data_IF_155976881588
#
_entry.id   IF_155976881588
#
_cell.length_a   1.000
_cell.length_b   1.000
_cell.length_c   1.000
_cell.angle_alpha   90.00
_cell.angle_beta   90.00
_cell.angle_gamma   90.00
#
_symmetry.space_group_name_H-M   'P 1'
#
loop_
_entity.id
_entity.type
_entity.pdbx_description
1 polymer ?
#
# COMPACT_ATOMS: atom_id res chain seq x y z
N UNK A 1 -10.16 -1.25 2.79
CA UNK A 1 -9.97 -2.37 1.60
C UNK A 1 -9.14 -3.23 2.18
N UNK A 2 -8.28 -4.48 2.05
CA UNK A 2 -7.95 -5.16 2.36
C UNK A 2 -6.41 -4.79 2.18
N UNK A 3 -5.19 -5.82 2.77
CA UNK A 3 -3.77 -5.64 2.30
C UNK A 3 -3.40 -5.78 1.01
N UNK A 4 -4.51 -6.94 0.68
CA UNK A 4 -4.18 -7.61 -0.93
C UNK A 4 -4.78 -6.76 -1.80
N UNK A 5 -6.31 -6.01 -1.58
CA UNK A 5 -6.55 -5.01 -2.56
C UNK A 5 -5.20 -3.60 -2.50
N UNK A 6 -4.73 -3.23 -1.16
CA UNK A 6 -4.14 -2.23 -1.31
C UNK A 6 -2.58 -2.26 -2.04
N UNK A 7 -1.94 -3.74 -1.91
CA UNK A 7 -1.20 -4.29 -2.71
C UNK A 7 -1.39 -4.10 -4.21
N UNK A 8 -2.45 -4.55 -4.89
CA UNK A 8 -2.93 -4.57 -6.39
C UNK A 8 -3.21 -3.25 -6.70
N UNK A 9 -3.30 -2.74 -5.59
CA UNK A 9 -3.04 -1.13 -6.84
C UNK A 9 -2.03 -0.32 -6.44
N UNK A 10 -1.16 -0.76 -5.64
CA UNK A 10 0.21 0.05 -5.35
C UNK A 10 1.21 -0.80 -6.82
N UNK A 11 0.57 -2.12 -6.77
CA UNK A 11 1.28 -2.94 -7.95
C UNK A 11 1.48 -2.42 -9.27
N UNK A 12 0.23 -1.96 -10.05
CA UNK A 12 -0.02 -0.91 -11.14
C UNK A 12 1.40 -0.01 -10.88
N UNK A 13 1.66 0.69 -10.07
CA UNK A 13 2.04 2.36 -10.21
C UNK A 13 3.48 1.65 -9.61
N UNK A 14 3.87 0.59 -9.72
CA UNK A 14 5.50 0.10 -9.08
C UNK A 14 5.55 0.15 -7.68
N UNK A 15 4.83 0.70 -6.69
CA UNK A 15 5.16 1.08 -5.58
C UNK A 15 4.40 -0.17 -4.67
N UNK A 16 4.49 -1.96 -4.66
CA UNK A 16 4.08 -2.98 -4.21
C UNK A 16 4.90 -3.03 -3.19
N UNK A 17 6.31 -3.43 -3.32
CA UNK A 17 6.91 -3.40 -1.73
C UNK A 17 7.32 -1.93 -0.93
N UNK A 18 6.90 -1.05 -1.48
CA UNK A 18 7.25 0.52 -0.98
C UNK A 18 5.79 0.18 0.62
N UNK A 19 4.37 -0.03 -0.56
CA UNK A 19 2.94 -0.53 0.37
C UNK A 19 3.43 -1.16 1.40
N UNK A 20 4.20 -2.73 1.10
CA UNK A 20 3.49 -3.51 1.84
C UNK A 20 4.83 -3.11 2.75
N UNK A 21 5.26 -2.76 2.73
CA UNK A 21 6.48 -2.35 3.84
C UNK A 21 5.78 -1.32 5.11
N UNK A 22 5.02 -0.33 4.23
CA UNK A 22 4.69 0.50 5.17
C UNK A 22 3.18 -0.21 5.56
N UNK A 23 2.47 -0.95 5.25
CA UNK A 23 1.57 -1.80 6.30
C UNK A 23 2.18 -2.80 6.93
N UNK A 24 3.20 -3.86 6.89
CA UNK A 24 4.11 -4.14 7.12
C UNK A 24 4.42 -3.39 8.92
N UNK A 25 4.73 -2.11 8.85
CA UNK A 25 5.43 -1.57 9.75
C UNK A 25 4.50 -0.97 10.52
N UNK A 26 3.32 -0.97 10.63
CA UNK A 26 1.79 -0.45 11.41
C UNK A 26 0.64 0.42 10.65
N UNK A 27 1.12 0.82 9.31
CA UNK A 27 0.06 1.55 8.41
C UNK A 27 -1.28 0.89 8.21
N UNK A 28 -2.47 1.01 8.59
CA UNK A 28 -3.44 0.52 7.44
C UNK A 28 -3.29 0.54 5.98
N UNK A 29 -4.05 -0.21 5.36
CA UNK A 29 -3.96 -0.34 3.57
C UNK A 29 -4.26 1.06 3.53
N UNK A 30 -5.47 1.57 3.73
CA UNK A 30 -5.44 2.76 2.93
C UNK A 30 -4.60 4.19 3.47
N UNK A 31 -3.97 4.30 4.58
CA UNK A 31 -3.20 5.03 5.59
C UNK A 31 -1.45 4.70 4.09
N UNK A 32 -1.35 3.81 4.42
CA UNK A 32 -0.24 3.50 3.44
C UNK A 32 -0.37 3.65 1.73
N UNK A 33 -1.74 3.55 0.89
CA UNK A 33 -1.61 4.24 0.02
C UNK A 33 -1.86 6.05 -0.14
N UNK A 34 -2.27 6.26 0.96
CA UNK A 34 -2.33 7.37 1.17
C UNK A 34 -0.58 8.12 1.13
N UNK A 35 0.04 8.09 1.31
CA UNK A 35 1.42 8.20 1.94
C UNK A 35 1.90 8.37 0.73
N UNK A 36 1.26 7.85 -1.01
CA UNK A 36 2.17 7.98 -2.10
C UNK A 36 0.75 8.57 -3.24
N UNK A 37 -0.51 9.12 -2.73
CA UNK A 37 -0.93 9.89 -3.56
C UNK A 37 -1.64 9.05 -3.90
N UNK A 38 -2.28 7.49 -3.70
CA UNK A 38 -2.81 6.42 -4.56
C UNK A 38 -4.15 6.44 -4.21
#
# INVERSE_FOLDING_TARGET
>A
MTKEEALRVAACYGLETEVAREINSGLTPEQALYEWDL
#
